data_IF_413537726234
#
_entry.id   IF_413537726234
#
_cell.length_a   1.000
_cell.length_b   1.000
_cell.length_c   1.000
_cell.angle_alpha   90.00
_cell.angle_beta   90.00
_cell.angle_gamma   90.00
#
_symmetry.space_group_name_H-M   'P 1'
#
loop_
_entity.id
_entity.type
_entity.pdbx_description
1 polymer ?
#
# COMPACT_ATOMS: atom_id res chain seq x y z
N UNK A 1 -53.65 -15.37 9.91
CA UNK A 1 -52.64 -16.67 10.90
C UNK A 1 -51.69 -16.20 11.41
N UNK A 2 -51.78 -16.09 12.70
CA UNK A 2 -50.92 -15.58 13.42
C UNK A 2 -49.06 -16.15 13.14
N UNK A 3 -48.22 -15.44 12.91
CA UNK A 3 -46.80 -16.01 12.49
C UNK A 3 -46.30 -16.94 13.52
N UNK A 4 -46.65 -17.41 14.30
CA UNK A 4 -46.07 -18.10 15.69
C UNK A 4 -46.98 -19.44 15.03
N UNK A 5 -48.16 -19.55 14.46
CA UNK A 5 -49.24 -20.60 14.28
C UNK A 5 -47.93 -21.02 12.66
N UNK A 6 -47.52 -20.41 12.15
CA UNK A 6 -46.73 -20.14 10.42
C UNK A 6 -45.46 -21.48 10.79
N UNK A 7 -44.85 -21.15 12.17
CA UNK A 7 -43.73 -21.41 12.53
C UNK A 7 -43.81 -22.98 12.96
N UNK A 8 -45.10 -22.93 13.91
CA UNK A 8 -45.55 -24.50 14.55
C UNK A 8 -46.27 -25.55 12.91
N UNK A 9 -46.61 -24.99 12.20
CA UNK A 9 -46.75 -25.61 11.23
C UNK A 9 -45.80 -26.40 10.41
N UNK A 10 -45.14 -25.44 9.90
CA UNK A 10 -43.74 -25.62 9.26
C UNK A 10 -43.00 -26.89 10.34
N UNK A 11 -42.58 -26.56 11.51
CA UNK A 11 -41.93 -27.49 12.55
C UNK A 11 -42.09 -28.93 12.54
N UNK A 12 -43.93 -29.01 12.21
CA UNK A 12 -44.71 -30.21 12.49
C UNK A 12 -44.41 -30.75 10.90
N UNK A 13 -44.74 -30.42 10.02
CA UNK A 13 -44.47 -30.70 8.72
C UNK A 13 -43.09 -31.12 8.51
N UNK A 14 -42.14 -30.83 8.71
CA UNK A 14 -40.70 -30.88 8.62
C UNK A 14 -40.26 -32.12 9.33
N UNK A 15 -40.98 -32.49 10.76
CA UNK A 15 -40.87 -33.58 11.65
C UNK A 15 -39.73 -32.54 12.26
N UNK A 16 -39.33 -31.35 12.86
CA UNK A 16 -38.04 -30.78 13.26
C UNK A 16 -38.78 -30.92 14.62
N UNK A 17 -38.03 -31.48 16.19
CA UNK A 17 -38.27 -31.67 17.40
C UNK A 17 -37.38 -30.85 18.20
N UNK A 18 -38.27 -29.07 18.68
CA UNK A 18 -37.32 -28.74 19.57
C UNK A 18 -36.96 -29.03 21.10
N UNK A 19 -35.65 -28.83 21.17
CA UNK A 19 -35.15 -29.37 22.51
C UNK A 19 -35.43 -28.34 23.64
N UNK A 20 -36.11 -28.56 24.83
CA UNK A 20 -36.43 -27.45 26.11
C UNK A 20 -35.55 -26.17 25.95
N UNK A 21 -33.85 -26.36 25.65
CA UNK A 21 -32.85 -25.05 25.67
C UNK A 21 -32.98 -24.59 24.20
N UNK A 22 -34.05 -25.23 22.99
CA UNK A 22 -34.38 -24.09 22.10
C UNK A 22 -34.98 -22.86 21.95
N UNK A 23 -33.94 -21.40 21.79
CA UNK A 23 -35.03 -20.36 21.95
C UNK A 23 -35.51 -19.87 20.84
N UNK A 24 -36.53 -19.11 20.09
CA UNK A 24 -36.83 -18.55 19.08
C UNK A 24 -36.91 -17.11 19.58
N UNK A 25 -35.94 -16.54 18.33
CA UNK A 25 -36.16 -14.94 18.31
C UNK A 25 -37.03 -14.49 16.86
N UNK A 26 -37.63 -13.65 17.52
CA UNK A 26 -38.62 -13.34 16.29
C UNK A 26 -38.50 -11.09 16.18
N UNK A 27 -37.82 -11.13 14.87
CA UNK A 27 -37.81 -9.84 14.61
C UNK A 27 -38.45 -9.10 13.81
N UNK A 28 -39.26 -7.82 13.56
CA UNK A 28 -39.62 -7.24 12.57
C UNK A 28 -39.34 -6.39 11.66
N UNK A 29 -39.05 -6.71 11.07
CA UNK A 29 -37.93 -5.46 10.09
C UNK A 29 -39.06 -5.16 8.90
N UNK A 30 -39.12 -3.81 8.69
CA UNK A 30 -39.41 -2.69 7.52
C UNK A 30 -39.21 -3.16 6.12
N UNK A 31 -40.07 -3.43 5.06
CA UNK A 31 -39.79 -3.92 4.15
C UNK A 31 -39.02 -3.05 3.26
N UNK A 32 -38.16 -3.30 2.33
CA UNK A 32 -37.23 -2.77 1.51
C UNK A 32 -37.74 -1.52 0.71
N UNK A 33 -38.67 -1.71 0.01
CA UNK A 33 -39.65 -1.34 -1.07
C UNK A 33 -41.06 -1.51 -0.85
N UNK A 34 -41.70 0.18 -0.24
CA UNK A 34 -43.38 -0.25 -0.05
C UNK A 34 -43.55 -0.07 1.22
N UNK A 35 -44.90 0.42 1.55
CA UNK A 35 -45.07 0.27 3.39
C UNK A 35 -45.53 -1.49 3.98
N UNK A 36 -44.82 -0.99 5.16
CA UNK A 36 -45.17 -2.01 5.53
C UNK A 36 -43.52 -3.25 6.60
N UNK A 37 -44.07 -4.21 7.35
CA UNK A 37 -43.12 -5.01 7.51
C UNK A 37 -43.31 -6.24 7.37
N UNK A 38 -42.06 -7.48 7.44
CA UNK A 38 -42.22 -8.57 7.96
C UNK A 38 -41.43 -8.86 9.06
N UNK A 39 -41.64 -10.36 9.42
CA UNK A 39 -41.17 -10.95 10.34
C UNK A 39 -40.28 -12.18 9.85
N UNK A 40 -38.99 -11.48 10.93
CA UNK A 40 -37.47 -12.70 10.67
C UNK A 40 -37.94 -13.63 12.15
N UNK A 41 -37.25 -14.56 11.92
CA UNK A 41 -37.02 -15.54 12.67
C UNK A 41 -35.70 -16.18 12.48
N UNK A 42 -35.27 -17.12 13.84
CA UNK A 42 -34.30 -17.42 13.92
C UNK A 42 -34.37 -18.46 15.22
N UNK A 43 -33.96 -19.64 15.19
CA UNK A 43 -33.60 -20.93 16.58
C UNK A 43 -32.32 -20.46 16.93
N UNK A 44 -32.14 -20.74 18.51
CA UNK A 44 -31.01 -20.51 18.92
C UNK A 44 -30.68 -22.18 19.56
N UNK A 45 -30.39 -22.64 19.17
CA UNK A 45 -29.92 -24.19 19.96
C UNK A 45 -28.44 -24.34 21.17
N UNK A 46 -28.66 -23.98 22.21
CA UNK A 46 -27.82 -23.95 23.27
C UNK A 46 -26.41 -24.98 23.78
N UNK A 47 -27.11 -26.18 23.06
CA UNK A 47 -26.54 -27.47 23.58
C UNK A 47 -25.38 -27.37 22.43
N UNK A 48 -25.69 -27.40 20.88
CA UNK A 48 -25.00 -27.22 20.26
C UNK A 48 -23.94 -25.57 19.99
N UNK A 49 -24.61 -24.60 20.35
CA UNK A 49 -24.33 -23.34 20.09
C UNK A 49 -24.16 -22.59 18.64
N UNK A 50 -25.29 -22.92 18.30
CA UNK A 50 -25.92 -22.75 16.76
C UNK A 50 -27.15 -22.10 16.60
N UNK A 51 -27.47 -21.44 15.62
CA UNK A 51 -28.41 -21.02 14.90
C UNK A 51 -28.80 -22.02 13.82
N UNK A 52 -30.20 -22.07 13.94
CA UNK A 52 -31.04 -22.60 12.89
C UNK A 52 -31.90 -22.09 12.30
N UNK A 53 -32.66 -22.54 10.92
CA UNK A 53 -33.68 -22.27 10.88
C UNK A 53 -35.07 -23.37 10.28
N UNK A 54 -35.83 -23.22 10.40
CA UNK A 54 -36.90 -24.51 9.92
C UNK A 54 -37.16 -24.32 8.13
N UNK A 55 -36.65 -23.38 7.92
CA UNK A 55 -36.68 -23.54 6.03
C UNK A 55 -35.35 -23.97 5.97
N UNK A 56 -34.99 -24.02 4.71
CA UNK A 56 -33.98 -23.22 4.08
C UNK A 56 -33.17 -22.03 3.93
N UNK A 57 -32.61 -21.61 4.88
CA UNK A 57 -31.83 -20.30 4.79
C UNK A 57 -30.27 -20.15 4.01
N UNK A 58 -30.27 -19.35 3.48
CA UNK A 58 -29.30 -18.88 1.76
C UNK A 58 -28.25 -18.18 3.08
N UNK A 59 -27.50 -19.35 3.49
CA UNK A 59 -26.13 -18.54 4.29
C UNK A 59 -25.05 -17.72 3.42
N UNK A 60 -25.09 -17.84 2.38
CA UNK A 60 -24.18 -17.24 1.70
C UNK A 60 -23.88 -16.24 1.78
N UNK A 61 -25.06 -15.05 1.96
CA UNK A 61 -24.46 -13.21 2.56
C UNK A 61 -23.50 -13.14 3.92
N UNK A 62 -23.95 -14.40 4.81
CA UNK A 62 -23.10 -14.41 6.14
C UNK A 62 -21.95 -14.77 5.57
N UNK A 63 -21.57 -15.40 4.72
CA UNK A 63 -20.20 -15.98 4.87
C UNK A 63 -19.18 -15.18 3.54
N UNK A 64 -20.00 -14.11 3.24
CA UNK A 64 -19.29 -13.46 1.53
C UNK A 64 -17.84 -13.03 2.03
N UNK A 65 -17.63 -12.93 2.78
CA UNK A 65 -16.30 -12.29 3.25
C UNK A 65 -15.33 -13.40 2.78
N UNK A 66 -15.37 -14.21 2.75
CA UNK A 66 -14.70 -15.79 2.31
C UNK A 66 -15.20 -16.33 1.22
N UNK A 67 -14.09 -16.05 -0.37
CA UNK A 67 -14.66 -16.25 -1.52
C UNK A 67 -14.93 -17.90 -1.61
N UNK A 68 -14.15 -18.94 -1.08
CA UNK A 68 -13.80 -20.33 -0.96
C UNK A 68 -14.48 -20.70 0.08
N UNK A 69 -15.52 -20.86 0.37
CA UNK A 69 -16.38 -21.73 2.00
C UNK A 69 -16.83 -22.88 1.17
N UNK A 70 -16.40 -24.07 1.46
CA UNK A 70 -16.31 -25.54 0.78
C UNK A 70 -16.92 -26.39 2.31
N UNK A 71 -16.99 -26.14 3.39
CA UNK A 71 -16.90 -27.35 4.01
C UNK A 71 -17.82 -26.89 5.29
N UNK A 72 -18.68 -27.66 5.73
CA UNK A 72 -20.01 -27.38 6.74
C UNK A 72 -19.08 -26.95 7.97
N UNK A 73 -18.29 -27.48 8.17
CA UNK A 73 -17.18 -27.37 9.95
C UNK A 73 -16.63 -26.29 9.52
N UNK A 74 -16.02 -25.68 8.52
CA UNK A 74 -15.47 -24.61 8.25
C UNK A 74 -17.33 -23.20 8.51
N UNK A 75 -17.97 -23.66 8.22
CA UNK A 75 -19.74 -22.93 8.06
C UNK A 75 -19.59 -22.40 9.76
N UNK A 76 -19.44 -23.98 10.31
CA UNK A 76 -19.77 -23.79 11.85
C UNK A 76 -19.30 -22.97 12.23
N UNK A 77 -17.53 -22.32 12.48
CA UNK A 77 -16.99 -21.31 13.15
C UNK A 77 -17.85 -20.35 12.60
N UNK A 78 -18.39 -19.60 11.46
CA UNK A 78 -19.56 -18.10 11.42
C UNK A 78 -20.80 -18.68 11.98
N UNK A 79 -21.56 -19.93 11.94
CA UNK A 79 -22.83 -20.07 13.30
C UNK A 79 -22.28 -19.83 14.52
N UNK A 80 -21.00 -20.72 14.91
CA UNK A 80 -20.40 -20.62 16.71
C UNK A 80 -20.33 -18.59 16.42
N UNK A 81 -20.01 -18.08 15.80
CA UNK A 81 -19.64 -16.84 16.10
C UNK A 81 -21.10 -15.79 16.05
N UNK A 82 -21.88 -15.95 14.97
CA UNK A 82 -23.37 -15.72 15.32
C UNK A 82 -23.91 -16.23 16.56
N UNK A 83 -24.00 -17.02 17.17
CA UNK A 83 -24.55 -18.22 18.39
C UNK A 83 -23.85 -16.80 19.56
N UNK A 84 -22.77 -16.32 19.60
CA UNK A 84 -21.87 -15.61 19.92
C UNK A 84 -22.60 -14.38 20.31
N UNK A 85 -22.80 -14.04 18.90
CA UNK A 85 -23.67 -12.18 18.97
C UNK A 85 -24.76 -12.73 19.33
N UNK A 86 -25.40 -13.28 19.34
CA UNK A 86 -27.08 -13.51 20.21
C UNK A 86 -26.88 -13.19 21.35
N UNK A 87 -25.46 -13.84 21.81
CA UNK A 87 -25.40 -13.36 23.34
C UNK A 87 -25.16 -12.01 23.72
N UNK A 88 -24.22 -11.70 23.03
CA UNK A 88 -23.68 -10.03 23.30
C UNK A 88 -25.28 -9.10 22.96
N UNK A 89 -25.89 -9.34 22.16
CA UNK A 89 -27.28 -8.47 21.66
C UNK A 89 -28.58 -8.60 22.49
N UNK A 90 -28.77 -10.14 23.27
CA UNK A 90 -29.61 -10.56 23.88
C UNK A 90 -29.01 -11.08 25.41
N UNK A 91 -28.28 -10.39 25.77
CA UNK A 91 -27.58 -11.13 27.33
C UNK A 91 -28.96 -11.73 28.38
N UNK A 92 -30.04 -11.12 28.21
CA UNK A 92 -30.93 -10.92 29.51
C UNK A 92 -31.84 -12.35 29.97
N UNK A 93 -31.60 -13.05 31.25
CA UNK A 93 -32.16 -13.89 31.62
C UNK A 93 -31.23 -15.20 31.63
N UNK A 94 -30.19 -15.05 30.50
CA UNK A 94 -29.35 -16.08 30.38
C UNK A 94 -28.20 -16.38 31.64
N UNK A 95 -27.95 -17.37 32.12
CA UNK A 95 -26.80 -17.56 32.94
C UNK A 95 -25.76 -18.06 32.73
N UNK A 96 -24.36 -17.37 31.90
CA UNK A 96 -23.49 -18.20 31.50
C UNK A 96 -22.81 -19.16 32.15
N UNK A 97 -22.64 -20.23 31.22
CA UNK A 97 -21.89 -21.69 31.91
C UNK A 97 -20.45 -21.08 32.45
N UNK A 98 -19.72 -21.28 33.25
CA UNK A 98 -18.57 -21.32 33.76
C UNK A 98 -17.63 -21.77 32.97
N UNK A 99 -17.92 -23.27 31.95
CA UNK A 99 -17.38 -23.35 30.68
C UNK A 99 -16.72 -22.66 29.67
N UNK A 100 -17.95 -21.86 29.67
CA UNK A 100 -17.42 -20.75 28.21
C UNK A 100 -16.58 -19.70 28.86
N UNK A 101 -16.39 -19.43 29.88
CA UNK A 101 -15.59 -18.29 30.56
C UNK A 101 -14.12 -18.90 30.18
N UNK A 102 -14.04 -20.60 31.19
CA UNK A 102 -12.56 -20.99 30.73
C UNK A 102 -12.23 -21.49 29.58
N UNK A 103 -12.83 -21.94 28.72
CA UNK A 103 -12.60 -21.85 27.15
C UNK A 103 -12.03 -20.58 27.00
N UNK A 104 -12.94 -19.68 27.38
CA UNK A 104 -12.26 -17.85 26.55
C UNK A 104 -10.94 -17.49 26.96
N UNK A 105 -10.64 -17.89 28.46
CA UNK A 105 -9.68 -17.60 29.10
C UNK A 105 -8.43 -18.42 28.61
N UNK A 106 -8.82 -19.92 28.33
CA UNK A 106 -7.77 -20.07 27.61
C UNK A 106 -7.32 -19.94 25.80
N UNK A 107 -8.46 -19.60 25.24
CA UNK A 107 -8.19 -18.84 24.25
C UNK A 107 -7.49 -17.34 24.48
N UNK A 108 -7.35 -16.96 25.27
CA UNK A 108 -6.99 -15.53 25.34
C UNK A 108 -5.33 -15.76 25.48
N UNK A 109 -5.20 -16.62 26.68
CA UNK A 109 -3.77 -17.26 26.61
C UNK A 109 -3.36 -17.86 25.95
N UNK A 110 -3.41 -19.22 24.73
CA UNK A 110 -3.29 -19.02 23.60
C UNK A 110 -2.76 -17.94 22.52
N UNK A 111 -3.38 -16.85 22.72
CA UNK A 111 -3.37 -15.86 21.48
C UNK A 111 -1.99 -14.99 21.92
N UNK A 112 -1.83 -14.77 23.54
CA UNK A 112 -1.26 -14.04 23.98
C UNK A 112 0.27 -14.79 24.07
N UNK A 113 0.19 -15.95 23.88
CA UNK A 113 1.62 -16.80 23.57
C UNK A 113 1.85 -16.57 22.39
N UNK A 114 1.24 -16.65 21.26
CA UNK A 114 1.24 -16.97 19.99
C UNK A 114 1.92 -15.59 19.31
N UNK A 115 1.22 -14.64 20.14
CA UNK A 115 2.12 -13.19 19.18
C UNK A 115 2.74 -12.58 20.44
N UNK A 116 3.21 -13.33 21.25
CA UNK A 116 4.61 -13.07 22.00
C UNK A 116 5.50 -13.87 21.68
N UNK A 117 5.34 -14.86 20.85
CA UNK A 117 6.62 -15.89 20.19
C UNK A 117 6.81 -16.04 18.85
N UNK A 118 5.79 -15.54 18.29
CA UNK A 118 5.81 -15.17 16.56
C UNK A 118 5.46 -13.82 16.06
N UNK A 119 6.23 -13.22 15.48
CA UNK A 119 5.90 -11.64 14.71
C UNK A 119 5.06 -11.96 14.01
N UNK A 120 4.48 -13.04 13.13
CA UNK A 120 3.60 -13.11 11.81
C UNK A 120 2.35 -13.96 12.48
N UNK A 121 2.09 -13.84 13.68
CA UNK A 121 0.28 -14.29 14.71
C UNK A 121 -0.14 -13.70 13.76
N UNK A 122 -1.67 -14.44 13.60
CA UNK A 122 -3.06 -14.06 13.12
C UNK A 122 -3.56 -13.42 13.89
N UNK A 123 -3.38 -13.32 14.96
CA UNK A 123 -4.51 -12.47 15.86
C UNK A 123 -4.23 -11.27 16.05
N UNK A 124 -5.23 -10.22 15.45
CA UNK A 124 -5.64 -9.21 15.69
C UNK A 124 -5.24 -7.89 16.21
N UNK A 125 -4.90 -8.25 18.05
CA UNK A 125 -4.74 -7.73 18.75
C UNK A 125 -3.24 -7.85 19.64
N UNK A 126 -3.06 -6.86 20.29
CA UNK A 126 -1.43 -6.65 20.62
C UNK A 126 -1.26 -7.14 22.08
N UNK A 127 -0.29 -7.99 22.87
CA UNK A 127 -0.33 -9.03 24.08
C UNK A 127 -1.20 -7.92 25.12
N UNK A 128 -0.97 -6.51 25.16
CA UNK A 128 -1.26 -5.79 26.00
C UNK A 128 -2.90 -5.28 25.93
N UNK A 129 -3.50 -5.60 24.36
CA UNK A 129 -5.10 -5.80 24.68
C UNK A 129 -5.50 -7.43 25.18
N UNK A 130 -4.89 -8.38 24.77
CA UNK A 130 -5.57 -9.56 25.63
C UNK A 130 -5.04 -9.65 26.79
N UNK A 131 -4.20 -9.22 27.81
CA UNK A 131 -3.74 -9.26 29.04
C UNK A 131 -5.14 -8.31 29.32
N UNK A 132 -5.38 -7.47 28.76
CA UNK A 132 -6.42 -6.56 29.32
C UNK A 132 -7.89 -7.38 29.45
N UNK A 133 -7.86 -8.11 28.29
CA UNK A 133 -8.80 -9.12 28.31
C UNK A 133 -9.29 -10.45 29.08
N UNK A 134 -8.30 -10.45 29.39
CA UNK A 134 -7.75 -11.12 30.46
C UNK A 134 -8.00 -11.13 32.11
N UNK A 135 -7.48 -9.69 32.28
CA UNK A 135 -8.22 -8.83 33.64
C UNK A 135 -9.51 -8.90 33.72
N UNK A 136 -9.91 -8.75 32.72
CA UNK A 136 -11.62 -8.37 32.36
C UNK A 136 -12.87 -9.65 33.05
N UNK A 137 -11.99 -10.94 32.55
CA UNK A 137 -12.45 -12.25 32.62
C UNK A 137 -12.33 -12.69 34.14
N UNK A 138 -11.12 -12.21 34.71
CA UNK A 138 -11.15 -12.20 36.18
C UNK A 138 -11.96 -11.81 37.01
N UNK A 139 -12.52 -10.66 36.68
CA UNK A 139 -13.52 -9.75 37.85
C UNK A 139 -14.61 -10.60 37.17
N UNK A 140 -15.18 -10.59 36.12
CA UNK A 140 -16.28 -11.38 35.54
C UNK A 140 -16.42 -12.44 36.48
N UNK A 141 -15.51 -13.39 36.78
CA UNK A 141 -15.64 -14.43 37.32
C UNK A 141 -15.77 -14.25 38.87
N UNK A 142 -15.37 -12.94 39.32
CA UNK A 142 -15.05 -12.69 41.19
C UNK A 142 -16.91 -12.22 41.36
N UNK A 143 -17.58 -11.93 40.71
CA UNK A 143 -18.97 -10.80 40.14
C UNK A 143 -19.73 -12.13 40.17
N UNK A 144 -21.10 -11.98 40.65
CA UNK A 144 -22.16 -12.53 40.10
C UNK A 144 -22.97 -12.70 38.81
N UNK A 145 -23.12 -13.53 38.20
CA UNK A 145 -22.90 -13.53 36.75
C UNK A 145 -24.02 -12.46 36.34
N UNK A 146 -23.88 -11.15 35.69
CA UNK A 146 -24.78 -10.26 35.46
C UNK A 146 -25.10 -9.87 33.54
N UNK A 147 -26.04 -9.64 33.43
CA UNK A 147 -26.38 -9.34 32.06
C UNK A 147 -25.05 -8.77 31.21
N UNK A 148 -24.40 -7.85 31.51
CA UNK A 148 -23.29 -7.16 31.30
C UNK A 148 -22.26 -8.41 31.17
N UNK A 149 -21.99 -8.91 32.04
CA UNK A 149 -20.93 -10.06 31.52
C UNK A 149 -20.97 -11.01 30.83
N UNK A 150 -22.30 -11.42 30.35
CA UNK A 150 -22.86 -12.43 29.24
C UNK A 150 -22.71 -11.57 28.22
N UNK A 151 -22.38 -10.31 27.84
CA UNK A 151 -22.53 -9.44 26.80
C UNK A 151 -20.89 -9.61 26.29
N UNK A 152 -19.83 -8.97 27.22
CA UNK A 152 -18.80 -9.26 27.15
C UNK A 152 -18.49 -10.57 26.46
N UNK A 153 -18.23 -11.79 27.43
CA UNK A 153 -18.41 -12.85 27.22
C UNK A 153 -18.73 -13.18 25.79
N UNK A 154 -20.32 -13.28 25.37
CA UNK A 154 -20.58 -13.18 23.85
C UNK A 154 -19.96 -12.11 23.02
N UNK A 155 -19.32 -11.47 23.15
CA UNK A 155 -18.54 -10.52 22.35
C UNK A 155 -17.06 -10.78 21.68
N UNK A 156 -16.68 -11.20 23.01
CA UNK A 156 -14.72 -11.78 23.09
C UNK A 156 -14.88 -12.95 22.17
N UNK A 157 -15.85 -14.17 22.73
CA UNK A 157 -16.53 -15.58 21.82
C UNK A 157 -16.62 -15.18 20.49
N UNK A 158 -17.33 -14.16 20.16
CA UNK A 158 -17.94 -13.74 18.73
C UNK A 158 -16.60 -13.50 18.06
N UNK A 159 -15.42 -12.56 18.52
CA UNK A 159 -14.79 -12.36 17.88
C UNK A 159 -13.59 -13.33 17.43
N UNK A 160 -13.47 -14.38 18.57
CA UNK A 160 -12.72 -15.19 18.20
C UNK A 160 -13.11 -16.78 17.37
N UNK A 161 -14.41 -16.80 17.19
CA UNK A 161 -15.05 -17.69 16.29
C UNK A 161 -15.30 -16.86 14.73
N UNK A 162 -15.50 -15.67 14.82
CA UNK A 162 -15.56 -15.06 13.50
C UNK A 162 -13.68 -15.10 12.77
N UNK A 163 -13.09 -15.01 13.95
CA UNK A 163 -11.48 -14.75 13.84
C UNK A 163 -11.12 -16.44 12.87
N UNK A 164 -11.59 -17.48 13.74
CA UNK A 164 -11.14 -18.87 13.36
C UNK A 164 -11.77 -19.35 11.89
N UNK A 165 -13.05 -18.66 11.56
CA UNK A 165 -13.94 -18.84 10.25
C UNK A 165 -13.03 -17.94 9.34
N UNK A 166 -12.77 -16.34 9.42
CA UNK A 166 -11.88 -15.65 8.77
C UNK A 166 -10.55 -16.01 7.81
N UNK A 167 -9.66 -17.24 8.97
CA UNK A 167 -8.34 -18.09 9.00
C UNK A 167 -8.55 -19.39 8.71
N UNK A 168 -9.64 -19.41 8.14
CA UNK A 168 -9.56 -21.05 7.46
C UNK A 168 -8.96 -22.66 8.56
N UNK A 169 -9.78 -22.25 9.69
CA UNK A 169 -9.22 -22.81 10.96
C UNK A 169 -9.84 -24.20 10.32
N UNK A 170 -9.26 -25.42 10.84
CA UNK A 170 -9.48 -26.82 10.41
C UNK A 170 -9.47 -27.01 9.25
N UNK A 171 -9.09 -26.67 8.43
CA UNK A 171 -9.51 -26.55 6.72
C UNK A 171 -7.98 -27.00 6.01
N UNK A 172 -7.69 -27.66 5.04
CA UNK A 172 -6.45 -27.89 4.40
C UNK A 172 -5.76 -26.67 4.10
N UNK A 173 -6.16 -25.54 3.95
CA UNK A 173 -5.42 -24.39 3.63
C UNK A 173 -5.37 -23.42 4.26
N UNK A 174 -5.67 -23.96 5.98
CA UNK A 174 -5.49 -22.64 6.84
C UNK A 174 -4.11 -21.75 6.81
N UNK A 175 -4.66 -20.29 7.18
CA UNK A 175 -4.12 -19.58 7.31
C UNK A 175 -2.93 -19.67 8.42
N UNK A 176 -1.45 -20.03 8.49
CA UNK A 176 -0.82 -20.13 9.55
C UNK A 176 0.34 -18.67 10.00
N UNK A 177 0.11 -17.93 9.31
CA UNK A 177 0.71 -16.39 9.41
C UNK A 177 -0.42 -15.35 8.70
N UNK A 178 -0.07 -14.55 9.50
CA UNK A 178 -1.28 -12.71 8.83
C UNK A 178 -0.69 -12.39 7.50
N UNK A 179 0.83 -13.14 6.94
CA UNK A 179 1.14 -12.76 5.83
C UNK A 179 0.78 -13.43 4.56
N UNK A 180 -0.06 -14.27 4.84
CA UNK A 180 0.01 -15.32 4.16
C UNK A 180 -1.55 -15.60 3.59
N UNK A 181 -1.62 -15.70 2.15
CA UNK A 181 -2.60 -15.27 1.12
C UNK A 181 -3.03 -16.76 1.07
N UNK A 182 -4.29 -16.79 0.96
CA UNK A 182 -5.20 -18.43 0.97
C UNK A 182 -5.50 -18.55 -0.61
N UNK A 183 -5.89 -17.10 -0.95
CA UNK A 183 -6.52 -17.06 -2.36
C UNK A 183 -5.29 -16.94 -3.50
N UNK A 184 -5.20 -17.75 -4.29
CA UNK A 184 -4.51 -17.47 -5.67
C UNK A 184 -5.20 -16.80 -6.62
N UNK A 185 -5.08 -15.38 -5.88
CA UNK A 185 -5.49 -14.30 -6.73
C UNK A 185 -4.29 -13.64 -7.67
N UNK A 186 -4.10 -13.66 -9.29
CA UNK A 186 -3.05 -13.43 -10.01
C UNK A 186 -3.30 -12.13 -9.69
N UNK A 187 -2.66 -12.00 -8.52
CA UNK A 187 -1.85 -10.67 -8.23
C UNK A 187 -0.37 -9.95 -9.16
N UNK A 188 -0.23 -11.30 -10.30
CA UNK A 188 1.26 -11.22 -10.78
C UNK A 188 0.59 -10.18 -12.17
N UNK A 189 -0.44 -9.40 -12.47
CA UNK A 189 -0.32 -8.52 -12.97
C UNK A 189 -0.25 -6.81 -12.82
N UNK A 190 0.65 -6.65 -12.16
CA UNK A 190 0.97 -5.24 -11.81
C UNK A 190 0.78 -4.26 -13.29
N UNK A 191 -0.27 -3.31 -12.99
CA UNK A 191 -0.69 -2.81 -13.89
C UNK A 191 0.34 -1.94 -14.83
N UNK A 192 0.47 -1.85 -16.22
CA UNK A 192 1.08 -0.81 -17.27
C UNK A 192 1.69 0.25 -16.17
N UNK A 193 0.68 0.87 -15.23
CA UNK A 193 0.72 2.31 -14.98
C UNK A 193 1.84 2.09 -13.59
N UNK A 194 1.92 0.94 -12.69
CA UNK A 194 2.79 1.03 -11.86
C UNK A 194 3.88 0.71 -12.29
N UNK A 195 4.16 -0.14 -13.50
CA UNK A 195 5.69 -0.38 -14.59
C UNK A 195 6.17 0.59 -14.98
N UNK A 196 5.24 1.27 -15.49
CA UNK A 196 6.04 2.33 -16.16
C UNK A 196 6.38 3.72 -14.91
N UNK A 197 5.54 3.88 -14.10
CA UNK A 197 5.75 5.17 -12.45
C UNK A 197 6.96 4.70 -11.89
N UNK A 198 6.78 3.34 -11.61
CA UNK A 198 7.70 2.86 -9.98
C UNK A 198 9.38 3.04 -10.69
N UNK A 199 9.95 2.77 -11.63
CA UNK A 199 11.38 3.48 -11.94
C UNK A 199 11.32 4.88 -11.83
N UNK A 200 10.40 6.06 -12.71
CA UNK A 200 10.19 7.11 -12.19
C UNK A 200 10.13 7.41 -10.86
N UNK A 201 9.84 6.74 -10.02
CA UNK A 201 9.25 6.89 -8.77
C UNK A 201 10.43 6.19 -8.03
N UNK A 202 11.66 6.27 -8.66
CA UNK A 202 12.70 5.40 -7.41
C UNK A 202 12.47 4.12 -6.54
N UNK A 203 12.02 3.34 -7.34
CA UNK A 203 10.97 2.04 -6.48
C UNK A 203 10.56 2.09 -5.35
N UNK A 204 9.83 3.37 -4.66
CA UNK A 204 9.60 3.91 -3.88
C UNK A 204 7.79 3.03 -3.80
N UNK A 205 7.38 2.89 -4.87
CA UNK A 205 5.73 2.44 -5.02
C UNK A 205 6.14 1.18 -5.00
N UNK A 206 6.70 0.47 -5.15
CA UNK A 206 7.05 -1.26 -4.59
C UNK A 206 7.21 -1.77 -3.36
N UNK A 207 7.55 -0.32 -2.45
CA UNK A 207 8.31 -0.42 -1.33
C UNK A 207 6.53 -1.04 -0.59
N UNK A 208 6.06 0.71 -0.68
CA UNK A 208 4.87 0.78 -0.92
C UNK A 208 3.73 -0.11 -0.71
N UNK A 209 4.00 -0.78 -1.90
CA UNK A 209 2.80 -2.02 -1.98
C UNK A 209 3.39 -3.10 -1.31
N UNK A 210 4.55 -3.39 -1.20
CA UNK A 210 4.22 -4.58 0.23
C UNK A 210 4.05 -4.36 0.97
N UNK A 211 3.78 -3.27 1.94
CA UNK A 211 3.64 -3.35 2.62
C UNK A 211 2.36 -2.84 2.91
N UNK A 212 1.83 -2.30 2.14
CA UNK A 212 -0.12 -2.52 1.97
C UNK A 212 -0.66 -3.38 1.82
N UNK A 213 0.19 -4.52 0.72
CA UNK A 213 -0.18 -5.74 0.70
C UNK A 213 0.24 -6.78 2.17
N UNK A 214 1.23 -6.26 2.85
CA UNK A 214 0.69 -6.84 4.51
C UNK A 214 -0.24 -6.88 5.20
N UNK A 215 -0.41 -5.57 4.72
CA UNK A 215 -1.65 -5.06 6.02
C UNK A 215 -3.38 -5.51 5.58
N UNK A 216 -3.24 -5.29 4.19
CA UNK A 216 -4.39 -6.12 3.24
C UNK A 216 -4.16 -7.32 2.85
N UNK A 217 -4.54 -8.35 3.43
CA UNK A 217 -4.29 -9.88 2.46
C UNK A 217 -6.02 -10.23 2.46
N UNK A 218 -6.37 -10.69 1.37
CA UNK A 218 -7.40 -11.28 1.06
C UNK A 218 -8.66 -10.97 1.27
N UNK A 219 -8.95 -9.45 0.88
CA UNK A 219 -9.68 -8.25 1.57
C UNK A 219 -10.27 -8.86 3.41
N UNK A 220 -9.41 -9.08 3.89
CA UNK A 220 -8.77 -8.68 5.76
C UNK A 220 -8.04 -7.44 6.04
N UNK A 221 -8.82 -7.02 6.62
CA UNK A 221 -7.47 -5.96 7.32
C UNK A 221 -7.52 -6.17 8.68
N UNK A 222 -5.79 -6.31 8.49
CA UNK A 222 -5.23 -6.45 10.35
C UNK A 222 -5.33 -5.05 10.46
N UNK A 223 -5.82 -4.63 11.20
CA UNK A 223 -6.06 -2.89 12.13
C UNK A 223 -4.76 -2.71 12.64
N UNK A 224 -4.03 -3.35 13.87
CA UNK A 224 -3.00 -2.86 14.39
C UNK A 224 -1.56 -2.86 13.26
N UNK A 225 -1.52 -3.16 12.34
CA UNK A 225 -0.44 -3.11 11.39
C UNK A 225 -0.64 -2.10 10.47
N UNK A 226 -2.15 -1.94 10.30
CA UNK A 226 -2.14 -0.23 9.59
C UNK A 226 -2.25 0.62 10.42
N UNK A 227 -2.33 0.79 11.76
CA UNK A 227 -1.94 1.99 12.65
C UNK A 227 -0.63 2.18 12.69
N UNK A 228 0.14 1.05 13.16
CA UNK A 228 1.70 1.10 12.41
C UNK A 228 2.22 1.37 11.59
N UNK A 229 1.64 0.89 9.92
CA UNK A 229 2.24 1.45 8.83
C UNK A 229 1.64 2.64 8.89
N UNK A 230 0.23 3.01 9.09
CA UNK A 230 -0.26 4.77 8.94
C UNK A 230 0.99 5.77 9.64
N UNK A 231 1.28 4.97 11.17
CA UNK A 231 2.16 5.97 12.08
C UNK A 231 3.36 5.91 11.75
N UNK A 232 4.18 5.11 10.82
CA UNK A 232 5.81 5.62 9.91
C UNK A 232 5.42 5.94 8.84
N UNK A 233 4.56 5.93 8.04
CA UNK A 233 3.81 6.87 7.11
C UNK A 233 4.11 8.23 7.46
N UNK A 234 3.51 8.80 8.23
CA UNK A 234 3.09 10.19 8.65
C UNK A 234 4.34 10.36 8.96
N UNK A 235 5.25 9.88 10.36
CA UNK A 235 6.69 10.30 10.32
C UNK A 235 7.69 10.49 9.64
N UNK A 236 7.39 9.76 8.47
CA UNK A 236 7.81 9.57 7.31
C UNK A 236 8.06 10.56 6.17
N UNK A 237 7.04 10.97 6.10
CA UNK A 237 6.40 12.35 5.47
C UNK A 237 6.95 14.00 6.10
N UNK A 238 6.74 13.72 7.95
CA UNK A 238 7.26 14.75 7.96
C UNK A 238 8.96 15.04 8.45
N UNK A 239 9.71 13.57 8.38
CA UNK A 239 11.23 13.66 8.20
C UNK A 239 11.26 14.37 6.88
N UNK A 240 10.60 14.22 5.63
CA UNK A 240 11.16 14.85 4.63
C UNK A 240 11.31 16.20 4.24
N UNK A 241 10.55 17.07 5.53
CA UNK A 241 10.37 18.67 5.44
C UNK A 241 11.49 18.85 5.45
N UNK A 242 12.61 18.55 6.30
CA UNK A 242 13.67 19.11 6.60
C UNK A 242 14.83 19.14 5.64
N UNK A 243 15.02 17.73 4.83
CA UNK A 243 16.00 18.12 3.57
C UNK A 243 15.38 18.77 2.69
N UNK A 244 13.98 19.01 2.39
CA UNK A 244 13.41 19.49 1.81
C UNK A 244 13.62 20.99 1.90
N UNK A 245 12.89 21.27 2.74
CA UNK A 245 13.32 22.81 2.96
C UNK A 245 15.12 23.25 2.92
N UNK A 246 16.04 22.27 2.86
CA UNK A 246 17.55 22.64 3.11
C UNK A 246 18.11 22.95 1.92
N UNK A 247 17.03 22.39 0.89
CA UNK A 247 17.49 21.94 -0.67
C UNK A 247 16.71 22.91 -1.49
N UNK A 248 15.86 23.66 -0.81
CA UNK A 248 14.82 24.65 -1.04
C UNK A 248 15.80 25.88 -0.72
N UNK A 249 16.66 25.77 0.24
CA UNK A 249 17.31 27.16 0.54
C UNK A 249 18.66 26.85 0.29
N UNK A 250 19.54 25.89 -0.12
CA UNK A 250 20.62 25.83 -1.14
C UNK A 250 20.33 25.95 -2.54
N UNK A 251 19.37 25.66 -3.05
CA UNK A 251 18.95 26.29 -4.15
C UNK A 251 19.19 27.62 -4.57
N UNK A 252 18.11 28.07 -4.07
CA UNK A 252 17.81 29.63 -3.96
C UNK A 252 19.13 30.37 -4.03
N UNK A 253 20.05 29.98 -2.36
CA UNK A 253 21.49 30.57 -2.31
C UNK A 253 22.51 30.50 -3.62
N UNK A 254 22.04 29.24 -4.48
CA UNK A 254 22.97 29.35 -5.55
C UNK A 254 22.76 29.79 -6.62
N UNK A 255 21.51 30.41 -6.63
CA UNK A 255 20.91 31.17 -7.75
C UNK A 255 21.23 32.69 -7.72
N UNK A 256 21.69 32.88 -6.35
CA UNK A 256 21.65 34.14 -5.82
C UNK A 256 23.06 34.42 -6.27
N UNK A 257 24.29 33.25 -6.20
CA UNK A 257 25.72 33.56 -6.54
C UNK A 257 26.13 34.18 -7.96
N UNK A 258 26.49 35.49 -7.86
CA UNK A 258 26.62 36.45 -9.22
C UNK A 258 27.12 35.60 -10.28
N UNK A 259 27.81 34.62 -10.59
CA UNK A 259 28.23 33.78 -11.61
C UNK A 259 27.09 32.90 -12.18
N UNK A 260 26.17 32.70 -11.58
CA UNK A 260 25.30 31.98 -12.11
C UNK A 260 24.47 32.80 -13.14
N UNK A 261 23.78 33.99 -12.40
CA UNK A 261 23.06 34.88 -13.11
C UNK A 261 23.49 36.25 -13.51
N UNK A 262 24.51 36.33 -14.45
CA UNK A 262 25.38 37.29 -14.75
C UNK A 262 24.36 38.18 -16.06
N UNK A 263 23.54 37.70 -16.18
CA UNK A 263 22.38 39.56 -16.63
C UNK A 263 23.25 39.36 -17.82
N UNK A 264 23.86 38.95 -18.38
CA UNK A 264 24.30 39.31 -19.92
C UNK A 264 23.89 38.55 -21.16
N UNK A 265 23.23 37.33 -21.17
CA UNK A 265 22.52 36.45 -21.86
C UNK A 265 20.75 37.05 -22.27
N UNK A 266 20.11 36.83 -22.86
CA UNK A 266 18.62 37.23 -23.35
C UNK A 266 17.81 35.76 -22.66
N UNK A 267 18.60 34.42 -22.52
CA UNK A 267 18.18 33.23 -22.36
C UNK A 267 18.61 32.90 -21.08
N UNK A 268 17.89 32.14 -20.31
CA UNK A 268 17.83 31.44 -19.46
C UNK A 268 19.21 30.23 -19.26
N UNK A 269 20.20 30.49 -18.38
CA UNK A 269 21.40 29.05 -18.02
C UNK A 269 20.62 27.66 -17.90
N UNK A 270 21.15 26.82 -18.57
CA UNK A 270 21.01 24.97 -18.21
C UNK A 270 20.73 25.30 -17.09
N UNK A 271 21.70 25.89 -16.11
CA UNK A 271 21.54 25.57 -14.66
C UNK A 271 20.94 26.16 -13.81
N UNK A 272 20.48 27.33 -14.13
CA UNK A 272 19.48 28.33 -13.90
C UNK A 272 17.81 27.37 -13.59
N UNK A 273 18.00 26.58 -14.80
CA UNK A 273 16.65 26.26 -15.62
C UNK A 273 16.57 24.96 -14.41
N UNK A 274 17.47 24.18 -14.02
CA UNK A 274 18.06 23.16 -13.39
C UNK A 274 17.38 23.60 -12.32
N UNK A 275 18.38 24.62 -11.34
CA UNK A 275 17.93 25.23 -10.23
C UNK A 275 16.65 25.73 -9.99
N UNK A 276 15.74 25.94 -10.56
CA UNK A 276 14.65 25.60 -10.79
C UNK A 276 13.39 24.81 -10.73
N UNK A 277 13.82 23.78 -11.12
CA UNK A 277 13.48 22.65 -11.09
C UNK A 277 13.32 21.70 -10.02
N UNK A 278 14.35 22.07 -9.73
CA UNK A 278 14.93 21.81 -8.21
C UNK A 278 14.02 22.61 -6.80
N UNK A 279 14.17 24.02 -7.02
CA UNK A 279 12.64 24.56 -6.51
C UNK A 279 11.56 23.99 -5.94
N UNK A 280 11.40 23.89 -7.42
CA UNK A 280 9.65 23.43 -7.52
C UNK A 280 9.34 22.09 -7.33
N UNK A 281 10.41 21.07 -7.26
CA UNK A 281 10.19 19.64 -7.13
C UNK A 281 10.26 19.79 -5.40
N UNK A 282 11.13 21.05 -4.86
CA UNK A 282 11.37 21.06 -3.30
C UNK A 282 10.35 21.69 -2.75
N UNK A 283 9.53 22.54 -3.31
CA UNK A 283 8.56 23.34 -2.69
C UNK A 283 7.03 22.02 -3.24
N UNK A 284 7.00 21.20 -4.10
CA UNK A 284 6.13 20.30 -4.46
C UNK A 284 5.95 19.04 -3.02
N UNK A 285 7.24 18.64 -2.88
CA UNK A 285 7.44 17.55 -1.85
C UNK A 285 6.98 17.64 -0.30
N UNK A 286 7.17 18.97 0.10
CA UNK A 286 6.71 19.47 0.84
C UNK A 286 5.22 19.62 1.30
N UNK A 287 4.64 20.05 -0.07
CA UNK A 287 3.14 20.52 0.23
C UNK A 287 2.68 19.11 0.27
N UNK A 288 3.26 18.31 -0.79
CA UNK A 288 2.73 16.90 -0.47
C UNK A 288 2.91 16.05 0.75
N UNK A 289 3.60 16.23 1.32
CA UNK A 289 4.15 15.90 2.70
C UNK A 289 3.46 16.30 4.22
N UNK A 290 3.01 17.62 3.79
CA UNK A 290 2.11 18.20 4.19
C UNK A 290 0.75 17.94 4.60
N UNK A 291 0.47 17.71 3.32
CA UNK A 291 -1.22 17.35 2.56
C UNK A 291 -1.49 15.89 3.16
N UNK A 292 -0.46 15.03 3.02
CA UNK A 292 -0.93 13.38 3.15
C UNK A 292 -0.32 13.29 4.90
N UNK A 293 0.26 13.74 5.28
CA UNK A 293 0.82 13.96 6.95
C UNK A 293 -1.07 14.22 7.32
N UNK A 294 -1.33 15.78 7.19
CA UNK A 294 -3.02 16.25 7.41
C UNK A 294 -3.90 15.15 7.71
N UNK A 295 -4.19 14.71 6.12
CA UNK A 295 -5.28 13.86 5.65
C UNK A 295 -4.97 12.42 6.35
N UNK A 296 -3.88 11.96 6.71
CA UNK A 296 -3.36 10.18 7.45
C UNK A 296 -3.34 10.92 9.10
N UNK A 297 -3.18 11.85 9.33
CA UNK A 297 -3.28 12.19 10.63
C UNK A 297 -4.78 12.25 11.09
N UNK A 298 -5.97 13.02 10.52
CA UNK A 298 -7.26 13.07 10.20
C UNK A 298 -7.74 11.76 10.44
N UNK A 299 -7.23 10.48 9.66
CA UNK A 299 -7.91 9.45 9.58
C UNK A 299 -7.05 7.91 10.11
N UNK A 300 -6.28 8.18 11.36
CA UNK A 300 -5.45 6.98 12.36
C UNK A 300 -6.69 7.17 13.19
N UNK A 301 -7.66 8.09 14.06
CA UNK A 301 -8.42 7.88 14.14
C UNK A 301 -9.82 6.92 13.81
N UNK A 302 -9.61 6.46 12.34
CA UNK A 302 -10.86 5.74 12.09
C UNK A 302 -11.17 4.12 12.30
N UNK A 303 -12.08 3.51 12.44
CA UNK A 303 -12.49 2.24 13.53
C UNK A 303 -11.90 1.48 11.79
N UNK A 304 -12.01 0.40 12.78
CA UNK A 304 -11.73 -0.70 11.13
C UNK A 304 -12.40 -0.45 10.25
N UNK A 305 -13.84 -0.45 10.21
CA UNK A 305 -14.66 -0.34 9.46
C UNK A 305 -14.80 0.61 8.37
N UNK A 306 -14.45 1.60 9.21
CA UNK A 306 -14.21 2.81 8.00
C UNK A 306 -13.03 2.73 6.95
N UNK A 307 -12.42 2.00 7.30
CA UNK A 307 -10.76 1.49 7.02
C UNK A 307 -11.37 0.43 6.00
N UNK A 308 -11.86 -0.64 5.59
CA UNK A 308 -12.06 -1.14 5.06
C UNK A 308 -13.09 -0.38 4.00
N UNK A 309 -14.27 0.18 4.38
CA UNK A 309 -15.12 0.90 3.90
C UNK A 309 -14.15 1.82 2.61
N UNK A 310 -12.92 2.59 3.37
CA UNK A 310 -12.05 3.18 2.81
C UNK A 310 -11.58 2.77 1.42
N UNK A 311 -11.17 1.20 2.08
CA UNK A 311 -10.35 0.35 0.91
C UNK A 311 -11.18 -0.54 -0.02
N UNK A 312 -12.39 -0.90 -0.12
CA UNK A 312 -13.50 -1.38 -0.65
C UNK A 312 -14.09 -0.53 -1.46
N UNK A 313 -14.37 1.06 -1.19
CA UNK A 313 -15.06 1.89 -2.11
C UNK A 313 -14.94 1.83 -3.45
N UNK A 314 -14.32 1.41 -4.16
CA UNK A 314 -14.53 1.04 -5.66
C UNK A 314 -14.19 0.10 -6.00
N UNK A 315 -14.92 -1.02 -7.22
CA UNK A 315 -15.08 -2.13 -7.69
C UNK A 315 -13.40 -2.56 -7.89
N UNK A 316 -12.30 -2.01 -7.73
CA UNK A 316 -10.80 -2.85 -8.18
C UNK A 316 -10.35 -2.13 -6.80
N UNK A 317 -10.02 -3.39 -6.07
CA UNK A 317 -8.97 -3.06 -4.81
C UNK A 317 -7.60 -2.88 -5.37
N UNK A 318 -7.65 -3.21 -6.04
CA UNK A 318 -5.55 -3.35 -6.89
C UNK A 318 -5.48 -2.38 -7.32
N UNK A 319 -6.24 -1.97 -8.16
CA UNK A 319 -5.68 -0.21 -8.68
C UNK A 319 -5.74 0.65 -7.79
N UNK A 320 -6.84 0.49 -6.88
CA UNK A 320 -6.89 1.62 -5.94
C UNK A 320 -4.94 1.43 -4.92
N UNK A 321 -4.98 0.13 -4.40
CA UNK A 321 -3.92 -0.19 -3.86
C UNK A 321 -2.67 0.69 -4.47
N UNK A 322 -2.50 0.16 -5.61
CA UNK A 322 -1.76 0.45 -6.76
C UNK A 322 -1.54 2.48 -7.15
N UNK A 323 -2.72 3.18 -7.09
CA UNK A 323 -2.72 4.24 -6.63
C UNK A 323 -2.43 4.79 -5.36
N UNK A 324 -2.68 3.94 -4.37
CA UNK A 324 -2.14 4.57 -2.70
C UNK A 324 -0.60 4.26 -2.94
N UNK A 325 -0.41 3.03 -3.01
CA UNK A 325 1.29 3.27 -3.17
C UNK A 325 2.22 4.17 -3.99
N UNK A 326 1.54 4.54 -5.00
CA UNK A 326 2.19 5.60 -6.02
C UNK A 326 2.51 6.96 -5.06
N UNK A 327 0.90 7.37 -5.06
CA UNK A 327 0.59 8.69 -3.88
C UNK A 327 1.85 8.86 -2.33
N UNK A 328 1.59 7.70 -2.17
CA UNK A 328 2.36 7.61 -0.82
C UNK A 328 4.05 8.21 -0.96
N UNK A 329 4.40 7.95 -2.31
CA UNK A 329 5.84 7.15 -2.66
C UNK A 329 5.96 8.96 -3.11
N UNK A 330 5.41 9.85 -3.61
CA UNK A 330 5.21 11.33 -4.34
C UNK A 330 6.36 11.77 -3.54
N UNK A 331 5.50 12.40 -2.51
CA UNK A 331 6.80 13.27 -1.37
C UNK A 331 8.26 13.17 -1.56
N UNK A 332 8.59 11.84 -1.15
CA UNK A 332 10.04 11.19 -1.76
C UNK A 332 10.67 11.22 -3.04
N UNK A 333 9.69 10.54 -3.82
CA UNK A 333 10.29 10.81 -4.78
C UNK A 333 10.31 12.22 -5.71
N UNK A 334 9.62 12.99 -5.46
CA UNK A 334 9.78 14.30 -5.60
C UNK A 334 10.66 14.95 -5.07
N UNK A 335 11.06 14.92 -3.91
CA UNK A 335 12.30 15.23 -3.41
C UNK A 335 13.81 14.63 -3.47
N UNK A 336 13.76 13.63 -4.18
CA UNK A 336 15.10 12.57 -5.12
C UNK A 336 14.92 13.16 -6.36
N UNK A 337 14.26 13.76 -7.16
CA UNK A 337 14.45 14.50 -8.35
C UNK A 337 14.86 16.10 -8.27
N UNK A 338 14.17 17.17 -6.88
CA UNK A 338 14.92 18.07 -6.60
C UNK A 338 16.52 17.89 -6.69
N UNK A 339 16.53 16.87 -5.69
CA UNK A 339 18.24 16.69 -5.03
C UNK A 339 19.09 16.34 -6.35
N UNK A 340 18.43 15.16 -7.34
CA UNK A 340 19.21 15.27 -9.04
C UNK A 340 19.42 16.33 -9.28
N UNK A 341 18.57 17.33 -9.65
CA UNK A 341 17.99 18.78 -10.39
C UNK A 341 19.07 19.57 -9.86
N UNK A 342 19.27 19.45 -8.87
CA UNK A 342 19.99 19.95 -7.89
C UNK A 342 21.53 20.04 -8.07
N UNK A 343 21.79 18.89 -8.07
CA UNK A 343 23.18 18.32 -7.86
C UNK A 343 23.59 18.76 -9.88
N UNK A 344 22.72 18.17 -10.40
CA UNK A 344 23.27 18.86 -11.73
C UNK A 344 23.36 20.18 -12.51
N UNK A 345 22.95 21.01 -11.90
CA UNK A 345 22.83 22.14 -11.88
C UNK A 345 24.29 23.04 -10.92
N UNK A 346 24.52 22.31 -10.01
CA UNK A 346 25.58 22.67 -9.60
C UNK A 346 26.81 22.36 -10.18
N UNK A 347 27.10 20.92 -10.84
CA UNK A 347 27.87 20.23 -11.52
C UNK A 347 28.12 21.51 -13.09
N UNK A 348 26.81 21.85 -13.18
CA UNK A 348 27.27 22.45 -14.57
C UNK A 348 27.33 23.48 -14.64
N UNK A 349 27.55 24.48 -13.32
CA UNK A 349 28.22 25.63 -12.60
C UNK A 349 29.75 24.67 -12.64
N UNK A 350 30.56 24.25 -11.56
CA UNK A 350 31.59 23.79 -11.58
C UNK A 350 32.14 23.15 -13.04
N UNK A 351 31.80 22.71 -13.52
CA UNK A 351 32.71 21.87 -14.78
C UNK A 351 32.55 22.69 -16.30
N UNK A 352 31.40 23.73 -16.54
CA UNK A 352 31.40 24.48 -17.95
C UNK A 352 31.54 25.88 -17.54
N UNK A 353 31.53 26.16 -16.55
CA UNK A 353 32.60 27.52 -15.79
C UNK A 353 33.79 27.67 -15.10
N UNK A 354 33.95 26.81 -14.63
CA UNK A 354 35.37 26.82 -13.17
C UNK A 354 36.53 26.76 -14.24
N UNK A 355 37.35 27.57 -13.75
CA UNK A 355 38.97 27.65 -13.59
C UNK A 355 39.05 26.07 -13.61
N UNK A 356 40.77 25.43 -14.58
CA UNK A 356 41.11 24.82 -14.08
C UNK A 356 41.82 24.18 -12.81
N UNK A 357 42.16 24.96 -11.99
CA UNK A 357 42.55 24.56 -10.91
C UNK A 357 41.49 24.24 -9.66
N UNK A 358 39.77 24.84 -10.01
CA UNK A 358 39.02 24.29 -9.15
C UNK A 358 38.20 23.01 -9.87
N UNK A 359 38.72 22.88 -10.83
CA UNK A 359 37.68 21.87 -11.26
C UNK A 359 38.31 20.08 -11.10
N UNK A 360 39.63 20.01 -11.21
CA UNK A 360 40.59 18.79 -10.95
C UNK A 360 39.90 18.75 -9.36
N UNK A 361 40.08 19.05 -8.71
CA UNK A 361 39.87 18.67 -7.16
C UNK A 361 38.05 18.00 -6.86
N UNK A 362 36.80 19.16 -7.63
CA UNK A 362 35.63 18.97 -7.40
C UNK A 362 35.04 17.43 -8.52
N UNK A 363 36.25 17.16 -9.41
CA UNK A 363 36.07 16.17 -10.86
C UNK A 363 36.41 14.75 -9.59
N UNK A 364 37.39 15.26 -9.04
CA UNK A 364 37.77 13.74 -7.50
C UNK A 364 36.70 13.55 -6.39
N UNK A 365 36.69 15.10 -6.16
CA UNK A 365 35.41 14.42 -4.99
C UNK A 365 34.02 13.60 -5.66
N UNK A 366 33.49 14.35 -6.39
CA UNK A 366 32.45 14.03 -7.48
C UNK A 366 32.54 12.07 -7.86
N UNK A 367 33.93 11.75 -8.48
CA UNK A 367 34.24 10.43 -8.19
C UNK A 367 34.32 9.52 -7.25
N UNK A 368 34.91 10.05 -6.20
CA UNK A 368 34.74 9.45 -5.10
C UNK A 368 33.37 9.27 -4.62
N UNK A 369 32.73 10.29 -4.26
CA UNK A 369 30.94 10.15 -4.44
C UNK A 369 29.99 9.18 -4.69
N UNK A 370 30.67 9.65 -6.15
CA UNK A 370 29.76 8.27 -7.25
C UNK A 370 30.15 6.68 -6.67
N UNK A 371 31.86 6.57 -6.46
CA UNK A 371 32.14 5.49 -6.10
C UNK A 371 31.63 5.01 -4.88
N UNK A 372 31.66 5.53 -3.75
CA UNK A 372 30.71 5.09 -2.40
C UNK A 372 29.69 5.18 -2.67
N UNK A 373 28.37 5.78 -3.27
CA UNK A 373 27.25 5.77 -3.42
C UNK A 373 27.12 4.41 -3.89
N UNK A 374 27.46 4.04 -5.45
CA UNK A 374 27.41 2.54 -6.23
C UNK A 374 27.93 1.54 -5.01
N UNK A 375 29.18 1.75 -4.06
CA UNK A 375 29.33 0.72 -3.48
C UNK A 375 28.20 0.29 -2.64
N UNK A 376 27.58 1.31 -1.34
CA UNK A 376 26.55 1.26 -0.64
C UNK A 376 25.35 0.83 -1.44
N UNK A 377 24.99 1.05 -2.78
CA UNK A 377 23.93 0.12 -3.40
C UNK A 377 24.47 -1.36 -3.27
N UNK A 378 25.25 -1.69 -4.11
CA UNK A 378 25.84 -2.90 -4.42
C UNK A 378 26.03 -3.89 -3.36
N UNK A 379 26.43 -3.19 -1.61
CA UNK A 379 26.49 -4.14 -0.78
C UNK A 379 25.33 -4.20 -0.35
N UNK A 380 23.99 -3.03 0.10
CA UNK A 380 22.77 -3.24 1.06
C UNK A 380 22.00 -3.62 0.35
N UNK A 381 22.20 -3.37 -1.59
CA UNK A 381 20.57 -3.94 -2.67
C UNK A 381 21.03 -5.61 -2.48
N UNK A 382 20.91 -6.44 -1.56
CA UNK A 382 20.82 -7.55 -1.51
C UNK A 382 20.65 -8.66 -3.06
N UNK A 383 20.78 -8.05 -3.93
CA UNK A 383 21.47 -8.63 -4.85
C UNK A 383 21.96 -7.71 -6.11
N UNK A 384 23.06 -7.97 -6.31
CA UNK A 384 23.92 -7.19 -7.49
C UNK A 384 23.38 -6.74 -8.48
N UNK A 385 22.44 -7.88 -9.08
CA UNK A 385 22.03 -8.13 -10.52
C UNK A 385 20.85 -6.95 -10.94
N UNK A 386 19.78 -6.65 -9.80
CA UNK A 386 18.67 -6.39 -9.75
C UNK A 386 19.06 -4.60 -9.52
N UNK A 387 19.65 -4.30 -8.92
CA UNK A 387 20.52 -2.47 -8.46
C UNK A 387 20.55 -1.67 -9.67
N UNK A 388 22.01 -2.64 -10.22
CA UNK A 388 22.63 -1.82 -11.66
C UNK A 388 21.54 -2.04 -12.72
N UNK A 389 20.81 -2.63 -13.07
CA UNK A 389 20.21 -3.04 -14.45
C UNK A 389 18.96 -1.84 -13.84
N UNK A 390 18.23 -1.57 -12.90
CA UNK A 390 17.50 -0.97 -12.48
C UNK A 390 18.17 0.46 -12.54
N UNK A 391 19.01 0.67 -12.26
CA UNK A 391 19.65 2.21 -12.39
C UNK A 391 20.34 2.06 -13.79
N UNK A 392 20.82 1.66 -14.92
CA UNK A 392 20.77 1.33 -16.25
C UNK A 392 19.53 1.96 -16.47
N UNK A 393 18.73 1.00 -16.22
CA UNK A 393 17.13 1.19 -17.07
C UNK A 393 16.39 2.66 -16.82
N UNK A 394 17.04 3.09 -15.65
CA UNK A 394 16.26 4.64 -15.11
C UNK A 394 16.95 5.70 -16.02
N UNK A 395 18.57 5.22 -16.74
CA UNK A 395 19.19 6.31 -17.12
C UNK A 395 18.57 6.29 -18.49
N UNK A 396 18.50 5.11 -18.82
CA UNK A 396 17.64 4.75 -20.18
C UNK A 396 16.39 5.26 -20.65
N UNK A 397 15.36 5.60 -19.33
CA UNK A 397 13.65 5.98 -19.15
C UNK A 397 14.03 7.41 -18.82
N UNK A 398 15.28 8.10 -18.33
CA UNK A 398 15.01 9.49 -18.16
C UNK A 398 14.39 10.08 -19.89
N UNK A 399 13.07 10.86 -20.12
CA UNK A 399 12.70 11.12 -21.12
C UNK A 399 13.19 11.75 -21.81
N UNK A 400 13.88 11.62 -23.19
CA UNK A 400 14.97 12.30 -24.04
C UNK A 400 14.58 13.63 -24.13
N UNK A 401 12.97 13.88 -23.99
CA UNK A 401 13.46 15.87 -23.64
C UNK A 401 13.84 15.91 -22.69
N UNK A 402 14.09 15.88 -21.38
CA UNK A 402 15.04 16.40 -20.13
C UNK A 402 16.74 16.43 -20.53
N UNK A 403 16.92 15.41 -21.15
CA UNK A 403 18.50 14.91 -21.62
C UNK A 403 18.44 15.94 -22.97
N UNK A 404 17.30 15.84 -23.90
CA UNK A 404 17.48 16.96 -24.95
C UNK A 404 17.21 18.72 -24.51
N UNK A 405 16.61 18.84 -23.10
CA UNK A 405 16.82 19.92 -22.70
C UNK A 405 17.91 20.75 -22.66
N UNK A 406 19.26 19.27 -21.37
CA UNK A 406 20.53 19.41 -21.30
C UNK A 406 21.04 19.95 -22.66
N UNK A 407 20.94 18.76 -23.72
CA UNK A 407 21.66 18.54 -25.01
C UNK A 407 21.28 19.86 -25.78
N UNK A 408 20.07 20.69 -25.89
CA UNK A 408 19.75 22.19 -26.46
C UNK A 408 20.26 22.92 -25.47
N UNK A 409 20.90 22.91 -24.38
CA UNK A 409 21.32 24.09 -23.51
C UNK A 409 22.75 24.15 -23.86
N UNK A 410 23.62 23.25 -23.81
CA UNK A 410 24.89 23.36 -24.11
C UNK A 410 25.29 23.96 -25.69
N UNK A 411 26.21 25.14 -25.38
CA UNK A 411 26.05 25.71 -26.81
C UNK A 411 27.59 25.16 -27.63
N UNK A 412 27.23 25.00 -28.83
CA UNK A 412 28.38 24.31 -29.54
C UNK A 412 29.54 25.24 -29.49
N UNK A 413 30.54 25.02 -28.64
CA UNK A 413 31.75 25.75 -28.97
C UNK A 413 32.33 25.53 -30.09
N UNK A 414 33.03 26.47 -31.03
CA UNK A 414 33.45 26.35 -32.29
C UNK A 414 35.09 26.25 -32.15
N UNK A 415 35.13 25.05 -31.52
CA UNK A 415 36.86 25.00 -31.11
C UNK A 415 37.36 23.52 -31.30
N UNK A 416 36.66 22.25 -32.42
CA UNK A 416 37.25 21.31 -32.29
C UNK A 416 36.72 20.76 -33.78
N UNK A 417 36.99 21.08 -34.72
CA UNK A 417 36.83 20.82 -36.15
C UNK A 417 38.68 20.84 -36.78
N UNK A 418 38.55 18.89 -36.15
CA UNK A 418 39.61 18.58 -36.97
C UNK A 418 39.91 18.52 -38.57
N UNK A 419 41.22 19.09 -38.65
CA UNK A 419 41.23 18.85 -40.30
C UNK A 419 41.47 17.86 -40.63
N UNK A 420 40.29 17.34 -41.53
CA UNK A 420 39.95 16.39 -41.94
C UNK A 420 39.56 16.54 -43.58
N UNK A 421 39.24 17.37 -43.98
CA UNK A 421 38.95 17.88 -45.76
C UNK A 421 39.52 18.72 -46.03
N UNK A 422 41.10 18.23 -46.81
CA UNK A 422 41.80 19.13 -47.76
C UNK A 422 42.67 18.07 -48.05
N UNK A 423 42.43 17.55 -49.04
CA UNK A 423 42.97 16.33 -49.95
C UNK A 423 42.20 15.21 -50.74
N UNK A 424 41.60 15.72 -51.36
CA UNK A 424 41.07 14.84 -52.94
C UNK A 424 39.63 16.04 -53.63
N UNK A 425 40.49 16.56 -54.71
CA UNK A 425 39.78 17.00 -55.83
C UNK A 425 41.07 17.69 -56.53
N UNK A 426 41.60 16.50 -57.05
CA UNK A 426 42.82 17.32 -58.42
C UNK A 426 43.23 15.45 -58.80
N UNK A 427 42.52 14.95 -59.54
CA UNK A 427 43.07 13.66 -60.17
C UNK A 427 41.64 12.96 -60.61
N UNK A 428 41.12 13.18 -61.60
CA UNK A 428 40.71 12.41 -62.79
C UNK A 428 39.45 13.20 -64.02
N UNK A 429 40.38 13.41 -65.52
CA UNK A 429 39.66 13.23 -66.37
C UNK A 429 41.00 13.63 -67.36
N UNK A 430 41.57 12.26 -68.19
CA UNK A 430 42.09 11.87 -69.60
C UNK A 430 41.71 11.40 -70.19
N UNK A 431 40.75 10.97 -70.92
CA UNK A 431 41.25 10.76 -72.38
C UNK A 431 39.62 10.38 -73.02
N UNK A 432 39.05 11.18 -74.36
CA UNK A 432 38.94 10.44 -75.05
C UNK A 432 39.66 11.47 -76.65
N UNK A 433 40.50 10.97 -77.00
CA UNK A 433 40.93 11.68 -78.16
C UNK A 433 39.88 10.77 -79.87
N UNK A 434 40.00 12.26 -80.78
CA UNK A 434 39.92 11.65 -81.71
C UNK A 434 38.84 12.29 -82.69
N UNK A 435 38.73 13.22 -83.57
CA UNK A 435 39.83 13.49 -85.00
C UNK A 435 39.05 14.71 -85.39
N UNK A 436 40.01 15.49 -86.70
CA UNK A 436 40.25 16.23 -87.55
C UNK A 436 39.69 17.36 -87.29
N UNK A 437 40.60 18.71 -87.93
CA UNK A 437 40.49 19.66 -88.60
C UNK A 437 39.76 19.31 -89.94
N UNK A 438 39.60 21.06 -90.66
CA UNK A 438 40.29 21.94 -90.86
C UNK A 438 39.66 23.65 -91.37
N UNK A 439 39.90 24.54 -91.30
CA UNK A 439 39.56 25.73 -92.30
C UNK A 439 39.05 26.75 -91.55
N UNK A 440 40.06 28.11 -90.91
CA UNK A 440 40.73 28.83 -91.73
C UNK A 440 39.87 29.74 -91.76
N UNK A 441 39.94 31.34 -91.76
CA UNK A 441 39.42 32.85 -91.58
C UNK A 441 39.21 33.29 -90.67
N UNK A 442 40.40 34.44 -90.68
CA UNK A 442 40.44 35.99 -90.50
C UNK A 442 40.28 35.95 -88.89
#
# INVERSE_FOLDING_TARGET
MTFLKLLDNMRNARGIVLLPDDELVLELEPRYSGDGHYWCYYYVRHSDRTLFWLHDYDFSADISELKAVSSAAHIKHELDAKYWLHWEMFPQGHKLAQRAIRELTGILIHAAADRSTSPVSTFGYSVEDLRGFLELLDRIQADDNSDHANCVVGRLMNLFAHHRFLNFYGQPYARLCHGQRVYSRSFGQRTALIGILSPLLFYAPNVHMTSLQEVWIDDILSYPHWVTYTTRLSNEWQSLLTPATVLLDASIAFLAIPSVDNGQHPQRSAAQILSYISIVASIGSMVLSLLLARQYGATTHKNAEEVVAFLTKNNNPIIRMEALAIIYSLPYATMMWALIAFLISFSMECFLKGDPLSTYPTAVAWIVMAALISWCIATLGGHPGDSIVNILKFCKQIPSGILGVVHRAIPDHPGLRTSSAAGREHADERHDVEMQTPGSGS
#
